data_IF_838422406332
#
_entry.id   IF_838422406332
#
_cell.length_a   1.000
_cell.length_b   1.000
_cell.length_c   1.000
_cell.angle_alpha   90.00
_cell.angle_beta   90.00
_cell.angle_gamma   90.00
#
_symmetry.space_group_name_H-M   'P 1'
#
loop_
_entity.id
_entity.type
_entity.pdbx_description
1 polymer ?
#
# COMPACT_ATOMS: atom_id res chain seq x y z
N UNK A 1 -42.00 5.19 -56.85
CA UNK A 1 -41.22 4.41 -55.38
C UNK A 1 -40.38 4.34 -54.97
N UNK A 2 -39.22 4.98 -53.97
CA UNK A 2 -38.24 4.99 -54.10
C UNK A 2 -37.70 4.46 -52.74
N UNK A 3 -37.44 3.08 -52.92
CA UNK A 3 -37.18 1.99 -51.51
C UNK A 3 -36.21 2.69 -51.10
N UNK A 4 -36.63 3.40 -49.69
CA UNK A 4 -35.05 4.00 -48.67
C UNK A 4 -34.66 2.70 -48.39
N UNK A 5 -33.25 2.39 -49.18
CA UNK A 5 -32.30 2.08 -48.55
C UNK A 5 -31.87 1.65 -46.67
N UNK A 6 -32.39 0.52 -46.06
CA UNK A 6 -32.04 0.87 -45.02
C UNK A 6 -30.52 0.35 -44.76
N UNK A 7 -29.38 1.84 -43.91
CA UNK A 7 -28.24 1.05 -43.74
C UNK A 7 -28.31 0.36 -42.60
N UNK A 8 -27.32 -1.11 -43.44
CA UNK A 8 -27.64 -2.28 -42.52
C UNK A 8 -26.13 -2.21 -41.73
N UNK A 9 -25.49 -0.99 -41.72
CA UNK A 9 -24.33 -0.75 -40.40
C UNK A 9 -24.55 0.47 -39.59
N UNK A 10 -24.72 -0.77 -38.62
CA UNK A 10 -25.08 -0.48 -37.13
C UNK A 10 -23.64 -0.33 -36.54
N UNK A 11 -22.91 1.33 -36.69
CA UNK A 11 -21.81 1.55 -36.21
C UNK A 11 -21.81 1.59 -35.16
N UNK A 12 -21.00 1.54 -33.74
CA UNK A 12 -20.90 2.03 -32.36
C UNK A 12 -19.77 2.93 -31.91
N UNK A 13 -19.26 4.12 -33.34
CA UNK A 13 -18.51 4.90 -33.19
C UNK A 13 -19.32 5.65 -32.63
N UNK A 14 -18.50 6.25 -31.65
CA UNK A 14 -18.84 7.16 -30.35
C UNK A 14 -19.60 6.96 -29.43
N UNK A 15 -20.17 5.28 -29.32
CA UNK A 15 -21.09 4.88 -27.88
C UNK A 15 -20.07 4.42 -26.86
N UNK A 16 -20.74 4.49 -25.94
CA UNK A 16 -19.88 4.29 -24.77
C UNK A 16 -20.15 2.34 -24.05
N UNK A 17 -19.12 1.60 -23.93
CA UNK A 17 -19.38 0.50 -23.22
C UNK A 17 -18.93 0.28 -22.21
N UNK A 18 -19.33 0.15 -21.16
CA UNK A 18 -19.31 0.17 -19.51
C UNK A 18 -19.08 -1.91 -19.33
N UNK A 19 -17.85 -1.78 -19.08
CA UNK A 19 -17.25 -3.30 -18.43
C UNK A 19 -16.75 -3.35 -17.01
N UNK A 20 -18.16 -3.79 -16.21
CA UNK A 20 -17.61 -4.44 -15.21
C UNK A 20 -17.12 -5.81 -14.93
N UNK A 21 -15.91 -5.97 -14.12
CA UNK A 21 -14.91 -7.38 -14.45
C UNK A 21 -14.79 -7.43 -12.88
N UNK A 22 -15.63 -8.65 -12.05
CA UNK A 22 -14.88 -9.18 -11.29
C UNK A 22 -13.57 -10.02 -11.38
N UNK A 23 -12.80 -10.13 -10.77
CA UNK A 23 -11.31 -10.77 -11.33
C UNK A 23 -11.09 -11.42 -10.11
N UNK A 24 -10.91 -12.91 -10.52
CA UNK A 24 -10.85 -13.80 -10.19
C UNK A 24 -9.39 -15.28 -10.69
N UNK A 25 -8.83 -15.84 -9.91
CA UNK A 25 -7.55 -16.34 -10.41
C UNK A 25 -7.77 -17.48 -11.27
N UNK A 26 -9.01 -17.70 -11.50
CA UNK A 26 -8.84 -18.94 -12.71
C UNK A 26 -10.20 -18.28 -13.70
N UNK A 27 -10.90 -17.32 -13.36
CA UNK A 27 -12.08 -17.03 -14.73
C UNK A 27 -12.68 -15.50 -14.08
N UNK A 28 -12.78 -14.53 -14.88
CA UNK A 28 -13.36 -13.49 -14.64
C UNK A 28 -14.54 -13.49 -14.91
N UNK A 29 -15.57 -12.68 -14.17
CA UNK A 29 -17.12 -12.60 -14.39
C UNK A 29 -17.16 -11.30 -14.60
N UNK A 30 -17.94 -11.09 -15.92
CA UNK A 30 -17.89 -10.18 -16.79
C UNK A 30 -19.33 -9.52 -17.31
N UNK A 31 -19.81 -8.07 -16.99
CA UNK A 31 -20.78 -7.29 -17.04
C UNK A 31 -20.48 -6.22 -17.98
N UNK A 32 -20.92 -6.60 -19.35
CA UNK A 32 -21.29 -5.50 -19.94
C UNK A 32 -22.31 -4.56 -20.55
N UNK A 33 -22.48 -3.71 -20.37
CA UNK A 33 -23.40 -2.26 -20.13
C UNK A 33 -23.05 -1.44 -21.30
N UNK A 34 -23.93 -1.37 -22.64
CA UNK A 34 -24.52 -0.12 -22.90
C UNK A 34 -24.90 1.35 -22.55
N UNK A 35 -24.95 2.31 -22.80
CA UNK A 35 -25.88 3.52 -22.10
C UNK A 35 -26.77 3.17 -22.21
N UNK A 36 -27.69 2.45 -22.82
CA UNK A 36 -29.10 2.28 -22.61
C UNK A 36 -29.25 0.36 -22.10
N UNK A 37 -28.52 -0.02 -22.37
CA UNK A 37 -28.90 -1.92 -22.04
C UNK A 37 -27.84 -2.60 -21.63
N UNK A 38 -28.46 -3.47 -20.78
CA UNK A 38 -27.65 -4.62 -20.13
C UNK A 38 -26.99 -5.39 -21.62
N UNK A 39 -26.47 -5.69 -21.78
CA UNK A 39 -26.03 -6.76 -22.60
C UNK A 39 -25.35 -7.92 -22.75
N UNK A 40 -24.85 -8.60 -21.70
CA UNK A 40 -24.05 -9.81 -21.39
C UNK A 40 -23.70 -9.45 -19.98
N UNK A 41 -23.87 -10.83 -19.28
CA UNK A 41 -22.92 -11.31 -18.11
C UNK A 41 -22.69 -12.75 -18.49
N UNK A 42 -21.13 -12.80 -18.66
CA UNK A 42 -20.00 -14.22 -18.14
C UNK A 42 -19.13 -14.30 -17.80
N UNK A 43 -18.77 -15.42 -17.87
CA UNK A 43 -17.08 -15.87 -17.48
C UNK A 43 -16.22 -15.96 -18.44
N UNK A 44 -15.31 -15.50 -18.58
CA UNK A 44 -13.73 -15.41 -19.46
C UNK A 44 -12.93 -16.01 -18.55
N UNK A 45 -11.72 -17.13 -19.00
CA UNK A 45 -10.66 -17.34 -18.41
C UNK A 45 -9.91 -15.68 -18.06
N UNK A 46 -8.83 -15.41 -17.78
CA UNK A 46 -8.83 -14.19 -16.65
C UNK A 46 -7.23 -13.82 -17.95
N UNK A 47 -7.77 -13.64 -19.31
CA UNK A 47 -6.69 -13.16 -20.07
C UNK A 47 -7.47 -11.76 -21.06
N UNK A 48 -7.05 -10.19 -20.83
CA UNK A 48 -7.25 -9.30 -21.39
C UNK A 48 -7.42 -9.28 -23.06
N UNK A 49 -6.86 -9.73 -23.51
CA UNK A 49 -6.59 -10.00 -25.01
C UNK A 49 -8.31 -10.69 -25.29
N UNK A 50 -8.61 -11.73 -24.71
CA UNK A 50 -9.60 -12.16 -25.19
C UNK A 50 -11.18 -11.36 -24.75
N UNK A 51 -11.24 -10.07 -23.97
CA UNK A 51 -12.11 -9.22 -23.56
C UNK A 51 -12.08 -8.17 -24.62
N UNK A 52 -10.90 -7.70 -25.02
CA UNK A 52 -10.35 -6.67 -26.02
C UNK A 52 -11.36 -7.29 -27.27
N UNK A 53 -11.11 -8.56 -28.10
CA UNK A 53 -11.08 -9.39 -29.13
C UNK A 53 -12.86 -9.60 -28.79
N UNK A 54 -13.09 -9.44 -27.72
CA UNK A 54 -14.48 -9.92 -27.78
C UNK A 54 -15.34 -8.52 -27.82
N UNK A 55 -15.02 -7.37 -27.51
CA UNK A 55 -15.39 -6.14 -27.41
C UNK A 55 -15.35 -5.05 -28.95
N UNK A 56 -14.20 -5.60 -29.73
CA UNK A 56 -13.73 -5.10 -31.13
C UNK A 56 -14.67 -5.84 -32.27
N UNK A 57 -15.13 -7.02 -31.56
CA UNK A 57 -16.10 -8.08 -32.82
C UNK A 57 -17.31 -7.68 -32.51
N UNK A 58 -17.67 -7.24 -31.01
CA UNK A 58 -19.53 -7.19 -30.75
C UNK A 58 -20.05 -5.84 -30.82
N UNK A 59 -18.56 -4.38 -30.81
CA UNK A 59 -18.95 -3.03 -30.81
C UNK A 59 -18.14 -2.39 -30.98
N UNK A 60 -17.81 -2.49 -32.94
CA UNK A 60 -16.74 -1.97 -33.14
C UNK A 60 -16.44 -0.34 -33.60
N UNK A 61 -15.46 -0.06 -33.31
CA UNK A 61 -15.44 1.76 -33.16
C UNK A 61 -15.83 2.24 -31.92
N UNK A 62 -16.95 1.17 -31.18
CA UNK A 62 -16.96 2.23 -29.80
C UNK A 62 -15.68 2.40 -28.64
N UNK A 63 -16.03 3.21 -27.89
CA UNK A 63 -14.84 3.77 -26.64
C UNK A 63 -15.62 2.82 -25.38
N UNK A 64 -14.47 1.87 -25.16
CA UNK A 64 -14.39 0.56 -24.00
C UNK A 64 -13.93 1.25 -22.81
N UNK A 65 -14.74 1.47 -21.68
CA UNK A 65 -14.50 1.59 -20.20
C UNK A 65 -14.63 0.19 -19.67
N UNK A 66 -13.10 0.16 -18.57
CA UNK A 66 -13.64 -1.03 -17.80
C UNK A 66 -13.16 -0.55 -16.49
N UNK A 67 -14.02 -1.35 -15.34
CA UNK A 67 -13.57 -1.40 -13.97
C UNK A 67 -13.01 -2.46 -13.23
N UNK A 68 -12.56 -3.04 -12.78
CA UNK A 68 -12.10 -3.79 -11.32
C UNK A 68 -11.84 -3.27 -10.11
N UNK A 69 -12.16 -4.17 -8.76
CA UNK A 69 -12.00 -4.09 -7.94
C UNK A 69 -10.37 -4.21 -7.30
N UNK A 70 -9.83 -3.31 -6.73
CA UNK A 70 -8.05 -3.56 -6.17
C UNK A 70 -7.92 -4.75 -5.32
N UNK A 71 -7.20 -5.75 -5.63
CA UNK A 71 -7.75 -7.24 -5.04
C UNK A 71 -5.95 -7.93 -5.17
N UNK A 72 -6.37 -9.51 -4.77
CA UNK A 72 -5.00 -10.18 -4.85
C UNK A 72 -4.09 -10.26 -6.22
N UNK A 73 -5.23 -10.01 -7.20
CA UNK A 73 -4.64 -9.80 -8.80
C UNK A 73 -3.46 -8.92 -9.06
N UNK A 74 -3.74 -8.00 -8.01
CA UNK A 74 -2.46 -6.48 -8.05
C UNK A 74 -3.21 -6.05 -10.14
N UNK A 75 -2.52 -5.36 -10.47
CA UNK A 75 -2.40 -4.09 -11.19
C UNK A 75 -2.07 -4.64 -12.70
N UNK A 76 -1.57 -5.47 -13.14
CA UNK A 76 -1.09 -6.67 -14.42
C UNK A 76 -2.30 -6.50 -15.37
N UNK A 77 -3.56 -6.72 -14.97
CA UNK A 77 -4.56 -6.87 -15.93
C UNK A 77 -5.05 -5.20 -16.09
N UNK A 78 -4.70 -4.38 -15.27
CA UNK A 78 -4.95 -3.16 -15.95
C UNK A 78 -3.99 -2.67 -16.67
N UNK A 79 -2.87 -2.58 -17.47
CA UNK A 79 -1.78 -2.51 -17.77
C UNK A 79 -2.48 -2.88 -19.21
N UNK A 80 -3.08 -4.27 -18.67
CA UNK A 80 -2.67 -4.83 -19.83
C UNK A 80 -4.11 -4.60 -21.08
N UNK A 81 -5.35 -4.28 -20.12
CA UNK A 81 -6.09 -3.49 -20.75
C UNK A 81 -6.25 -2.36 -21.40
N UNK A 82 -5.67 -1.33 -21.01
CA UNK A 82 -5.25 -0.17 -21.51
C UNK A 82 -4.00 -0.36 -22.33
N UNK A 83 -3.49 -1.30 -23.01
CA UNK A 83 -2.86 -1.36 -24.11
C UNK A 83 -3.21 -1.82 -25.16
N UNK A 84 -4.33 -2.66 -24.98
CA UNK A 84 -5.09 -3.25 -25.58
C UNK A 84 -6.76 -2.00 -26.20
N UNK A 85 -6.21 -1.16 -25.31
CA UNK A 85 -7.53 -0.24 -25.83
C UNK A 85 -8.44 0.12 -25.23
N UNK A 86 -8.36 -0.46 -23.88
CA UNK A 86 -9.95 -0.44 -23.32
C UNK A 86 -9.50 0.81 -21.86
N UNK A 87 -10.09 1.71 -21.55
CA UNK A 87 -9.71 2.83 -20.85
C UNK A 87 -10.08 2.23 -19.36
N UNK A 88 -9.22 1.78 -18.42
CA UNK A 88 -9.56 0.52 -17.34
C UNK A 88 -9.44 1.43 -16.18
N UNK A 89 -9.72 1.57 -14.95
CA UNK A 89 -9.97 2.31 -13.83
C UNK A 89 -10.25 0.92 -12.58
N UNK A 90 -8.78 0.67 -11.32
CA UNK A 90 -9.09 0.62 -10.46
C UNK A 90 -9.86 0.78 -9.18
N UNK A 91 -10.54 0.41 -8.77
CA UNK A 91 -11.19 0.70 -7.87
C UNK A 91 -10.91 0.26 -5.74
N UNK A 92 -11.02 1.44 -5.20
CA UNK A 92 -11.10 0.33 -3.85
C UNK A 92 -12.36 -0.15 -3.56
N UNK A 93 -12.41 -1.70 -3.12
CA UNK A 93 -13.81 -2.27 -2.71
C UNK A 93 -14.79 -1.78 -2.04
N UNK A 94 -14.34 -0.78 -0.70
CA UNK A 94 -14.83 -0.34 -0.06
C UNK A 94 -15.57 0.65 -0.19
N UNK A 95 -15.14 1.50 -1.48
CA UNK A 95 -16.06 2.75 -2.14
C UNK A 95 -17.07 2.38 -3.40
N UNK A 96 -17.04 1.13 -3.61
CA UNK A 96 -18.44 0.44 -4.59
C UNK A 96 -19.83 0.83 -4.12
N UNK A 97 -20.54 1.52 -4.35
CA UNK A 97 -21.87 1.27 -4.16
C UNK A 97 -23.04 0.25 -4.21
N UNK A 98 -22.96 -0.30 -2.79
CA UNK A 98 -24.33 -1.51 -2.85
C UNK A 98 -25.35 -1.60 -2.32
N UNK A 99 -26.53 -2.28 -2.91
CA UNK A 99 -27.68 -2.34 -2.06
C UNK A 99 -27.18 -3.09 -1.21
N UNK A 100 -28.33 -3.20 -0.14
CA UNK A 100 -28.61 -4.46 1.03
C UNK A 100 -28.47 -6.01 0.42
N UNK A 101 -29.42 -6.01 -0.57
CA UNK A 101 -29.71 -7.23 -1.27
C UNK A 101 -28.38 -7.91 -1.53
N UNK A 102 -27.31 -6.73 -2.33
CA UNK A 102 -26.36 -7.17 -2.95
C UNK A 102 -25.45 -7.29 -2.25
N UNK A 103 -25.25 -7.20 -0.72
CA UNK A 103 -24.36 -7.31 -0.05
C UNK A 103 -24.59 -9.02 0.62
N UNK A 104 -25.88 -9.02 0.55
CA UNK A 104 -26.82 -10.39 1.29
C UNK A 104 -26.36 -11.82 0.51
N UNK A 105 -26.71 -11.49 -0.95
CA UNK A 105 -26.50 -12.50 -1.76
C UNK A 105 -25.61 -11.84 -2.67
N UNK A 106 -23.90 -11.90 -2.25
CA UNK A 106 -22.57 -11.79 -3.25
C UNK A 106 -22.34 -13.20 -3.75
N UNK A 107 -22.40 -12.58 -5.10
CA UNK A 107 -22.20 -13.94 -5.94
C UNK A 107 -21.29 -12.58 -7.35
N UNK A 108 -20.27 -13.42 -7.69
CA UNK A 108 -19.14 -12.79 -8.90
C UNK A 108 -20.05 -12.00 -10.17
N UNK A 109 -21.05 -12.56 -10.22
CA UNK A 109 -21.82 -12.00 -11.12
C UNK A 109 -22.49 -10.65 -10.96
N UNK A 110 -22.97 -11.08 -9.61
CA UNK A 110 -23.95 -9.45 -9.10
C UNK A 110 -22.26 -8.47 -8.87
N UNK A 111 -21.30 -8.89 -8.28
CA UNK A 111 -20.12 -8.06 -8.17
C UNK A 111 -19.50 -7.48 -9.63
N UNK A 112 -19.51 -8.00 -10.53
CA UNK A 112 -19.22 -7.72 -12.12
C UNK A 112 -20.22 -6.23 -12.72
N UNK A 113 -21.74 -7.20 -12.07
CA UNK A 113 -22.85 -6.25 -12.30
C UNK A 113 -23.11 -4.58 -11.93
N UNK A 114 -22.43 -4.65 -10.65
CA UNK A 114 -22.66 -3.94 -9.82
C UNK A 114 -21.29 -2.87 -9.97
N UNK A 115 -20.33 -3.08 -10.44
CA UNK A 115 -19.26 -2.49 -10.67
C UNK A 115 -19.73 -1.68 -12.53
N UNK A 116 -20.17 -2.51 -13.16
CA UNK A 116 -20.43 -2.19 -14.20
C UNK A 116 -21.39 -0.85 -14.43
N UNK A 117 -22.58 -1.58 -13.43
CA UNK A 117 -23.54 0.16 -12.98
C UNK A 117 -22.79 1.38 -12.51
N UNK A 118 -21.95 1.24 -11.54
CA UNK A 118 -21.65 2.16 -10.94
C UNK A 118 -20.68 2.79 -11.84
N UNK A 119 -19.90 1.99 -13.13
CA UNK A 119 -19.29 2.46 -13.84
C UNK A 119 -20.13 3.27 -15.00
N UNK A 120 -20.50 2.87 -15.37
CA UNK A 120 -21.69 3.57 -16.21
C UNK A 120 -22.34 4.67 -15.51
N UNK A 121 -22.66 4.78 -13.98
CA UNK A 121 -23.59 5.93 -13.67
C UNK A 121 -22.28 7.38 -12.89
N UNK A 122 -20.70 6.86 -13.57
CA UNK A 122 -19.90 7.73 -13.06
C UNK A 122 -19.85 8.26 -11.70
N UNK A 123 -19.93 7.03 -10.72
CA UNK A 123 -20.04 6.95 -9.73
C UNK A 123 -18.79 6.41 -9.07
N UNK A 124 -17.82 5.93 -9.51
CA UNK A 124 -16.56 5.27 -8.93
C UNK A 124 -15.66 6.43 -9.09
N UNK A 125 -14.66 6.03 -7.71
CA UNK A 125 -13.31 6.58 -8.05
C UNK A 125 -12.02 5.86 -8.03
N UNK A 126 -11.28 5.61 -9.37
CA UNK A 126 -9.88 5.44 -9.47
C UNK A 126 -9.13 5.51 -8.42
N UNK A 127 -8.39 4.64 -8.00
CA UNK A 127 -7.58 4.89 -7.19
C UNK A 127 -6.14 5.05 -7.83
N UNK A 128 -5.45 5.57 -6.96
CA UNK A 128 -3.52 6.24 -8.11
C UNK A 128 -2.79 4.65 -8.77
N UNK A 129 -2.94 4.60 -9.65
CA UNK A 129 -2.53 3.33 -10.69
C UNK A 129 -0.69 4.00 -10.59
N UNK A 130 0.08 3.29 -9.76
CA UNK A 130 1.56 3.61 -10.07
C UNK A 130 1.86 2.76 -11.47
N UNK A 131 3.06 4.06 -11.76
CA UNK A 131 4.01 3.34 -13.27
C UNK A 131 4.33 2.00 -12.79
N UNK A 132 4.36 1.10 -13.53
CA UNK A 132 5.19 0.02 -13.80
C UNK A 132 6.41 -0.38 -12.72
N UNK A 133 6.99 0.76 -13.64
CA UNK A 133 8.67 0.97 -12.60
C UNK A 133 8.32 1.13 -11.23
N UNK A 134 7.52 1.99 -10.84
CA UNK A 134 7.09 2.14 -9.62
C UNK A 134 6.73 1.01 -8.77
N UNK A 135 6.36 0.53 -9.58
CA UNK A 135 5.25 -1.26 -8.97
C UNK A 135 6.73 -2.01 -8.62
N UNK A 136 7.27 -2.25 -9.84
CA UNK A 136 8.95 -3.10 -9.85
C UNK A 136 9.36 -2.74 -8.29
N UNK A 137 9.62 -1.30 -8.43
CA UNK A 137 10.50 -0.61 -7.12
C UNK A 137 9.80 -0.75 -5.34
N UNK A 138 8.71 -0.99 -5.66
CA UNK A 138 7.88 -1.21 -4.16
C UNK A 138 7.92 -2.69 -4.20
N UNK A 139 8.02 -3.41 -5.00
CA UNK A 139 8.11 -4.73 -4.86
C UNK A 139 9.59 -5.11 -4.19
N UNK A 140 10.46 -4.15 -4.54
CA UNK A 140 11.65 -4.62 -3.57
C UNK A 140 11.51 -4.07 -2.53
N UNK A 141 11.02 -3.06 -2.23
CA UNK A 141 10.84 -2.61 -0.27
C UNK A 141 9.90 -3.45 0.25
N UNK A 142 8.89 -3.72 0.16
CA UNK A 142 8.09 -4.71 0.72
C UNK A 142 8.51 -6.00 0.76
N UNK A 143 9.62 -6.43 -0.07
CA UNK A 143 10.17 -7.72 0.06
C UNK A 143 11.14 -7.51 1.39
N UNK A 144 11.73 -6.09 1.65
CA UNK A 144 12.78 -5.83 2.57
C UNK A 144 11.60 -5.97 3.77
N UNK A 145 10.43 -5.10 4.33
CA UNK A 145 9.82 -5.19 5.10
C UNK A 145 9.29 -6.78 5.64
N UNK A 146 9.14 -7.84 4.63
CA UNK A 146 8.62 -8.80 5.16
C UNK A 146 9.86 -9.60 5.52
N UNK A 147 11.40 -9.98 4.79
CA UNK A 147 12.60 -10.26 5.87
C UNK A 147 12.70 -9.51 7.02
N UNK A 148 12.41 -8.35 7.39
CA UNK A 148 12.53 -8.02 8.64
C UNK A 148 11.27 -8.60 9.69
N UNK A 149 10.14 -8.96 8.98
CA UNK A 149 9.58 -9.81 9.60
C UNK A 149 9.96 -10.89 10.21
N UNK A 150 10.68 -11.89 9.18
CA UNK A 150 10.35 -12.96 9.20
C UNK A 150 11.62 -13.48 9.89
N UNK A 151 12.48 -12.01 10.08
CA UNK A 151 13.72 -12.69 10.88
C UNK A 151 13.22 -11.97 12.41
N UNK A 152 12.51 -10.99 12.42
CA UNK A 152 11.94 -10.86 14.17
C UNK A 152 11.22 -12.29 14.52
N UNK A 153 10.30 -12.82 13.74
CA UNK A 153 9.59 -13.94 14.00
C UNK A 153 10.88 -15.35 14.39
N UNK A 154 11.77 -15.19 13.69
CA UNK A 154 12.64 -16.66 13.65
C UNK A 154 13.38 -16.53 14.97
N UNK A 155 13.80 -14.83 14.87
CA UNK A 155 14.34 -14.71 16.61
C UNK A 155 13.90 -15.22 17.47
N UNK A 156 12.38 -14.44 17.88
CA UNK A 156 11.08 -14.81 18.83
C UNK A 156 11.14 -16.68 18.60
N UNK A 157 11.17 -17.46 17.68
CA UNK A 157 11.32 -18.83 17.78
C UNK A 157 12.23 -19.01 19.08
N UNK A 158 13.62 -18.62 18.16
CA UNK A 158 14.79 -19.38 18.87
C UNK A 158 14.67 -19.06 20.62
N UNK A 159 14.12 -17.62 21.05
CA UNK A 159 13.80 -17.39 22.29
C UNK A 159 12.89 -17.93 23.19
N UNK A 160 12.03 -18.65 22.29
CA UNK A 160 10.76 -19.03 23.06
C UNK A 160 10.99 -20.51 23.04
N UNK A 161 12.10 -21.12 22.52
CA UNK A 161 12.75 -22.53 22.03
C UNK A 161 13.30 -22.70 23.83
N UNK A 162 14.49 -21.51 23.91
CA UNK A 162 15.60 -21.34 24.54
C UNK A 162 14.75 -21.43 26.06
N UNK A 163 14.02 -20.43 26.15
CA UNK A 163 12.85 -20.21 27.34
C UNK A 163 12.40 -22.02 27.66
N UNK A 164 11.66 -22.41 27.01
CA UNK A 164 10.71 -23.62 27.16
C UNK A 164 12.14 -24.82 27.70
N UNK A 165 13.30 -24.65 27.66
CA UNK A 165 14.41 -25.51 27.66
C UNK A 165 14.77 -25.18 29.13
N UNK A 166 14.78 -23.52 29.79
CA UNK A 166 15.30 -23.08 30.93
C UNK A 166 16.66 -22.82 30.51
N UNK A 167 17.43 -22.25 29.01
CA UNK A 167 18.15 -21.97 28.74
C UNK A 167 18.28 -19.90 29.21
N UNK A 168 19.29 -20.30 29.79
CA UNK A 168 19.42 -18.66 30.08
C UNK A 168 20.42 -17.80 29.44
N UNK A 169 19.96 -17.09 28.16
CA UNK A 169 20.89 -16.14 27.67
C UNK A 169 21.67 -15.29 28.23
N UNK A 170 22.95 -15.31 27.51
CA UNK A 170 23.49 -14.81 28.36
C UNK A 170 23.41 -12.96 28.21
N UNK A 171 24.25 -12.47 29.38
CA UNK A 171 23.98 -10.75 29.61
C UNK A 171 24.23 -10.04 29.32
N UNK A 172 25.52 -10.58 27.67
CA UNK A 172 25.51 -9.46 26.44
C UNK A 172 24.59 -9.43 25.52
N UNK A 173 23.88 -10.36 25.74
CA UNK A 173 22.46 -10.98 24.46
C UNK A 173 21.60 -10.37 25.08
N UNK A 174 21.29 -9.43 26.07
CA UNK A 174 20.08 -8.95 26.60
C UNK A 174 19.24 -7.71 25.80
N UNK A 175 19.96 -7.18 24.85
CA UNK A 175 19.68 -6.23 23.80
C UNK A 175 19.73 -7.01 22.76
N UNK A 176 17.98 -7.02 22.40
CA UNK A 176 17.79 -7.69 21.22
C UNK A 176 18.51 -7.83 20.10
N UNK A 177 19.04 -6.81 19.30
CA UNK A 177 19.87 -6.69 18.45
C UNK A 177 21.12 -7.55 18.70
N UNK A 178 21.82 -7.99 19.55
CA UNK A 178 22.63 -8.67 19.93
C UNK A 178 22.51 -10.46 20.25
N UNK A 179 21.87 -10.90 20.01
CA UNK A 179 21.66 -12.18 19.62
C UNK A 179 22.06 -12.31 18.26
N UNK A 180 22.16 -11.39 17.26
CA UNK A 180 22.74 -11.76 15.86
C UNK A 180 24.53 -11.67 15.87
N UNK A 181 25.11 -11.62 16.89
CA UNK A 181 26.23 -11.18 17.45
C UNK A 181 26.60 -12.82 18.39
N UNK A 182 26.00 -13.87 18.59
CA UNK A 182 26.17 -14.72 19.74
C UNK A 182 25.73 -16.09 18.94
N UNK A 183 26.07 -16.39 17.48
CA UNK A 183 25.75 -16.94 16.60
C UNK A 183 26.88 -18.06 17.21
N UNK A 184 27.80 -17.95 17.78
CA UNK A 184 28.58 -19.25 18.20
C UNK A 184 27.89 -19.59 19.14
N UNK A 185 27.63 -18.92 20.30
CA UNK A 185 27.03 -19.52 21.68
C UNK A 185 25.73 -20.12 21.37
N UNK A 186 24.96 -19.90 20.25
CA UNK A 186 23.84 -20.62 19.63
C UNK A 186 24.34 -21.86 19.15
N UNK A 187 25.16 -21.58 18.55
CA UNK A 187 25.70 -23.18 17.72
C UNK A 187 26.55 -23.97 18.91
N UNK A 188 26.54 -23.73 19.50
CA UNK A 188 27.64 -24.29 20.37
C UNK A 188 26.89 -25.05 21.81
N UNK A 189 27.15 -23.38 23.10
CA UNK A 189 26.28 -23.90 24.30
C UNK A 189 24.98 -23.97 24.03
N UNK A 190 24.36 -23.29 23.66
CA UNK A 190 22.93 -23.60 23.58
C UNK A 190 22.15 -24.31 22.48
N UNK A 191 22.92 -24.99 21.78
CA UNK A 191 22.28 -26.49 20.90
C UNK A 191 22.97 -27.36 21.71
N UNK A 192 24.04 -27.73 22.98
CA UNK A 192 24.24 -28.60 23.82
C UNK A 192 23.42 -28.58 24.93
N UNK A 193 22.03 -27.78 25.65
CA UNK A 193 21.83 -27.51 26.53
C UNK A 193 20.89 -28.97 26.33
N UNK A 194 20.80 -29.14 27.68
CA UNK A 194 19.69 -30.65 28.28
C UNK A 194 18.41 -30.41 27.79
N UNK A 195 18.46 -31.63 26.89
CA UNK A 195 16.60 -31.31 26.51
C UNK A 195 16.32 -30.78 24.98
N UNK A 196 17.59 -30.19 25.31
CA UNK A 196 17.26 -29.74 22.93
C UNK A 196 17.59 -30.42 22.13
N UNK A 197 16.31 -30.69 21.33
CA UNK A 197 16.88 -31.45 20.11
C UNK A 197 17.97 -30.41 18.98
N UNK A 198 19.32 -30.97 19.27
CA UNK A 198 20.18 -29.95 18.63
C UNK A 198 20.09 -29.58 16.89
N UNK A 199 19.87 -31.35 16.29
CA UNK A 199 19.27 -30.76 14.73
C UNK A 199 17.94 -29.54 14.42
N UNK A 200 17.18 -29.63 15.79
CA UNK A 200 16.27 -28.50 15.16
C UNK A 200 16.33 -27.85 15.83
N UNK A 201 17.41 -27.09 16.97
CA UNK A 201 17.62 -25.97 17.22
C UNK A 201 18.52 -25.16 16.06
N UNK A 202 19.86 -26.35 15.76
CA UNK A 202 20.77 -25.33 14.64
C UNK A 202 19.86 -25.30 13.24
N UNK A 203 19.23 -26.55 12.72
CA UNK A 203 17.98 -25.73 11.68
C UNK A 203 17.13 -24.57 11.93
N UNK A 204 17.21 -23.74 13.16
CA UNK A 204 16.50 -22.82 13.16
C UNK A 204 17.82 -21.16 13.64
N UNK A 205 18.54 -21.73 14.03
CA UNK A 205 19.61 -20.50 13.86
C UNK A 205 20.26 -20.47 12.63
N UNK A 206 20.22 -21.79 11.96
CA UNK A 206 20.64 -21.45 10.32
C UNK A 206 19.63 -20.85 9.42
N UNK A 207 18.65 -20.98 9.89
CA UNK A 207 17.51 -20.45 8.83
C UNK A 207 17.53 -19.07 9.30
N UNK A 208 17.97 -18.34 10.80
CA UNK A 208 17.84 -17.25 11.16
C UNK A 208 19.24 -16.38 10.49
N UNK A 209 20.48 -16.96 10.05
CA UNK A 209 21.72 -16.40 9.76
C UNK A 209 21.73 -16.08 8.05
N UNK A 210 21.02 -17.39 7.65
CA UNK A 210 20.53 -17.11 5.64
C UNK A 210 19.68 -15.70 6.01
N UNK A 211 18.56 -15.80 6.67
CA UNK A 211 17.70 -14.53 6.77
C UNK A 211 18.38 -13.09 7.02
N UNK A 212 19.23 -13.46 7.46
CA UNK A 212 20.07 -11.74 8.16
C UNK A 212 20.84 -11.75 6.77
N UNK A 213 21.52 -12.52 6.22
CA UNK A 213 22.24 -12.66 4.68
C UNK A 213 20.93 -11.83 3.52
N UNK A 214 20.20 -12.47 3.51
CA UNK A 214 18.76 -11.81 2.41
C UNK A 214 18.78 -10.56 3.09
N UNK A 215 18.51 -10.14 4.01
CA UNK A 215 18.12 -8.57 4.77
C UNK A 215 19.27 -7.93 3.86
N UNK A 216 20.76 -7.83 4.45
CA UNK A 216 21.69 -7.45 3.68
C UNK A 216 22.12 -7.41 2.28
N UNK A 217 21.42 -8.27 1.61
CA UNK A 217 21.58 -8.12 0.11
C UNK A 217 20.52 -7.20 -0.49
N UNK A 218 19.51 -7.29 0.34
CA UNK A 218 17.78 -6.43 0.08
C UNK A 218 18.41 -5.46 0.23
N UNK A 219 18.90 -5.28 1.50
CA UNK A 219 19.44 -3.28 1.75
C UNK A 219 20.21 -2.80 0.96
N UNK A 220 21.40 -3.49 0.27
CA UNK A 220 21.95 -3.04 -0.87
C UNK A 220 21.59 -2.79 -2.05
N UNK A 221 20.50 -3.55 -2.08
CA UNK A 221 19.66 -3.17 -3.47
C UNK A 221 18.84 -2.21 -3.40
N UNK A 222 17.89 -1.64 -2.23
CA UNK A 222 16.92 -0.57 -1.74
C UNK A 222 18.17 0.58 -1.35
N UNK A 223 19.42 0.73 -1.36
CA UNK A 223 20.52 1.47 -1.21
C UNK A 223 20.76 1.74 -2.62
N UNK A 224 21.27 0.90 -3.52
CA UNK A 224 21.61 1.62 -4.93
C UNK A 224 19.88 1.75 -5.59
N UNK A 225 18.43 1.58 -5.10
CA UNK A 225 17.03 2.26 -5.84
C UNK A 225 17.49 3.31 -5.28
N UNK A 226 17.97 4.21 -4.00
CA UNK A 226 18.37 5.54 -3.48
C UNK A 226 19.16 6.13 -4.49
N UNK A 227 20.06 5.75 -4.79
CA UNK A 227 21.17 6.41 -6.02
C UNK A 227 20.24 6.87 -7.39
N UNK A 228 19.37 5.99 -7.99
CA UNK A 228 18.94 6.43 -9.15
C UNK A 228 18.33 7.83 -9.42
N UNK A 229 18.77 8.14 -10.56
CA UNK A 229 18.40 9.48 -10.64
C UNK A 229 17.35 9.77 -10.76
N UNK A 230 16.02 9.44 -10.76
CA UNK A 230 14.70 9.29 -10.84
C UNK A 230 14.45 9.79 -9.24
N UNK A 231 15.22 9.34 -7.91
CA UNK A 231 14.95 9.45 -6.52
C UNK A 231 15.99 10.50 -5.77
N UNK A 232 17.14 10.63 -6.62
CA UNK A 232 18.37 11.11 -5.78
C UNK A 232 17.94 12.97 -5.08
N UNK A 233 17.30 13.57 -6.20
CA UNK A 233 16.84 14.93 -5.71
C UNK A 233 16.27 15.06 -4.28
N UNK A 234 14.74 14.07 -4.57
CA UNK A 234 14.00 13.86 -3.31
C UNK A 234 14.78 13.15 -2.25
N UNK A 235 15.68 12.35 -2.47
CA UNK A 235 15.86 11.85 -1.42
C UNK A 235 16.98 12.77 -0.44
N UNK A 236 17.37 13.87 -1.17
CA UNK A 236 18.45 15.02 -0.50
C UNK A 236 17.44 15.85 0.20
N UNK A 237 16.02 15.88 -0.40
CA UNK A 237 14.98 16.96 0.45
C UNK A 237 14.30 15.99 1.29
N UNK A 238 13.92 15.08 1.63
CA UNK A 238 13.11 14.02 2.35
C UNK A 238 14.62 13.70 3.30
N UNK A 239 15.54 13.59 3.42
CA UNK A 239 16.57 13.38 4.49
C UNK A 239 16.69 14.55 5.01
N UNK A 240 16.57 15.75 4.62
CA UNK A 240 16.76 17.19 5.34
C UNK A 240 16.03 16.75 6.77
N UNK A 241 14.63 16.54 6.70
CA UNK A 241 13.67 16.57 7.81
C UNK A 241 14.41 15.36 9.00
N UNK A 242 14.71 15.87 10.00
CA UNK A 242 15.04 14.86 11.27
C UNK A 242 14.55 14.15 11.40
N UNK A 243 14.97 12.26 11.60
CA UNK A 243 14.78 10.80 12.00
C UNK A 243 14.40 10.45 10.02
N UNK A 244 14.32 10.98 9.25
CA UNK A 244 14.46 10.32 7.89
C UNK A 244 15.87 10.04 7.33
N UNK A 245 15.99 8.57 7.89
CA UNK A 245 16.86 7.86 7.38
C UNK A 245 16.73 7.29 5.67
N UNK A 246 17.86 6.69 5.00
CA UNK A 246 17.95 6.47 3.91
C UNK A 246 16.59 5.39 3.70
N UNK A 247 16.87 4.28 4.44
CA UNK A 247 15.34 3.17 4.03
C UNK A 247 14.25 3.97 4.20
N UNK A 248 13.86 4.52 5.22
CA UNK A 248 12.71 5.23 5.76
C UNK A 248 12.09 6.38 4.28
N UNK A 249 13.00 7.18 3.76
CA UNK A 249 13.40 7.91 2.86
C UNK A 249 12.86 7.16 1.37
N UNK A 250 13.22 6.50 1.10
CA UNK A 250 13.27 5.84 -0.21
C UNK A 250 11.82 4.79 -0.13
N UNK A 251 11.12 4.43 1.18
CA UNK A 251 10.15 3.89 1.04
C UNK A 251 9.09 4.74 0.74
N UNK A 252 9.39 6.08 1.17
CA UNK A 252 8.54 7.13 1.29
C UNK A 252 8.02 7.57 -0.09
N UNK A 253 9.36 7.49 -1.18
CA UNK A 253 9.75 8.09 -1.87
C UNK A 253 8.62 7.42 -2.99
N UNK A 254 9.13 6.20 -2.97
CA UNK A 254 8.67 4.85 -3.47
C UNK A 254 6.84 4.76 -3.52
N UNK A 255 6.52 4.85 -2.41
CA UNK A 255 5.21 4.70 -2.48
C UNK A 255 4.19 5.97 -2.73
N UNK A 256 4.88 7.13 -2.58
CA UNK A 256 4.13 8.60 -2.62
C UNK A 256 4.04 8.26 -4.23
N UNK A 257 5.58 8.14 -5.55
CA UNK A 257 5.95 8.37 -6.30
C UNK A 257 5.69 9.60 -6.79
N UNK A 258 4.41 10.35 -6.79
CA UNK A 258 4.43 11.75 -7.09
C UNK A 258 3.70 12.97 -5.90
N UNK A 259 4.05 13.68 -5.41
CA UNK A 259 3.71 14.71 -4.47
C UNK A 259 2.41 15.22 -4.68
N UNK A 260 2.76 15.71 -6.17
CA UNK A 260 1.55 16.46 -7.07
C UNK A 260 0.39 16.39 -7.00
N UNK A 261 0.59 14.70 -7.03
CA UNK A 261 -0.99 13.75 -7.25
C UNK A 261 -2.00 14.42 -5.70
N UNK A 262 -1.43 14.92 -4.87
CA UNK A 262 -1.90 15.11 -3.45
C UNK A 262 -2.35 16.96 -3.64
N UNK A 263 -3.79 17.48 -3.57
CA UNK A 263 -3.99 18.84 -4.05
C UNK A 263 -4.06 18.72 -2.58
N UNK A 264 -3.90 18.59 -1.66
CA UNK A 264 -3.55 19.54 -0.42
C UNK A 264 -2.71 18.30 1.04
N UNK A 265 -2.01 18.83 1.86
CA UNK A 265 -1.58 18.05 2.52
C UNK A 265 -2.32 17.41 3.82
N UNK A 266 -3.81 17.13 3.82
CA UNK A 266 -5.10 16.46 4.85
C UNK A 266 -5.07 15.44 3.53
N UNK A 267 -4.95 15.88 2.09
CA UNK A 267 -5.47 14.21 1.19
C UNK A 267 -4.05 13.86 1.31
N UNK A 268 -2.97 14.27 0.95
CA UNK A 268 -1.29 13.42 1.70
C UNK A 268 -1.79 12.68 3.08
N UNK A 269 -2.50 13.17 3.65
CA UNK A 269 -2.40 12.60 5.49
C UNK A 269 -2.94 11.44 5.57
N UNK A 270 -4.20 11.58 5.08
CA UNK A 270 -5.37 10.59 4.88
C UNK A 270 -4.87 9.80 3.99
N UNK A 271 -4.05 9.58 2.90
CA UNK A 271 -3.13 8.61 2.39
C UNK A 271 -2.34 7.81 3.09
N UNK A 272 -1.36 8.56 4.03
CA UNK A 272 -0.72 7.81 5.05
C UNK A 272 -1.34 6.97 6.51
N UNK A 273 -2.65 7.51 6.45
CA UNK A 273 -3.92 7.60 7.47
C UNK A 273 -3.56 7.69 8.89
N UNK A 274 -3.07 8.92 8.44
CA UNK A 274 -2.73 9.86 10.11
C UNK A 274 -4.16 11.01 10.80
N UNK A 275 -5.35 10.93 9.99
CA UNK A 275 -6.64 11.60 10.16
C UNK A 275 -7.14 10.81 11.03
N UNK A 276 -7.95 11.38 11.64
CA UNK A 276 -9.47 10.65 12.27
C UNK A 276 -10.19 10.30 11.89
N UNK A 277 -11.39 9.47 12.14
CA UNK A 277 -12.60 9.15 11.52
C UNK A 277 -13.60 10.59 12.23
N UNK A 278 -14.20 10.96 11.13
CA UNK A 278 -15.27 12.52 11.78
C UNK A 278 -16.57 11.44 11.64
N UNK A 279 -17.78 11.42 12.66
CA UNK A 279 -18.68 11.39 12.40
C UNK A 279 -19.46 12.88 12.70
N UNK A 280 -20.00 13.34 11.76
CA UNK A 280 -20.96 14.58 12.15
C UNK A 280 -22.25 14.45 11.52
N UNK A 281 -22.98 15.05 12.85
CA UNK A 281 -24.87 15.02 12.78
C UNK A 281 -25.31 15.79 13.17
N UNK A 282 -25.93 16.83 12.35
CA UNK A 282 -26.45 17.97 12.98
C UNK A 282 -25.62 19.22 13.85
N UNK A 283 -25.54 19.32 14.75
CA UNK A 283 -25.09 20.14 15.92
C UNK A 283 -23.40 19.84 16.30
N UNK A 284 -23.76 18.20 16.21
CA UNK A 284 -22.19 17.10 16.72
C UNK A 284 -21.16 17.73 16.20
N UNK A 285 -19.97 17.68 16.41
CA UNK A 285 -18.96 17.48 15.51
C UNK A 285 -18.22 16.44 16.15
N UNK A 286 -18.06 15.38 16.04
CA UNK A 286 -17.35 14.27 16.98
C UNK A 286 -16.09 13.61 16.07
N UNK A 287 -14.89 14.38 16.48
CA UNK A 287 -13.58 13.17 16.59
C UNK A 287 -13.29 11.86 16.98
N UNK A 288 -13.24 11.13 16.24
CA UNK A 288 -13.33 9.53 16.25
C UNK A 288 -11.79 9.40 16.37
N UNK A 289 -10.72 7.78 16.81
CA UNK A 289 -10.06 7.00 16.22
C UNK A 289 -9.58 7.30 15.07
N UNK A 290 -8.19 6.93 15.15
CA UNK A 290 -7.72 7.27 13.42
C UNK A 290 -8.31 6.66 12.91
N UNK A 291 -7.99 6.90 11.24
CA UNK A 291 -9.03 5.93 10.68
C UNK A 291 -8.05 4.58 10.13
N UNK A 292 -8.88 3.60 10.05
CA UNK A 292 -8.05 2.15 9.56
C UNK A 292 -7.61 2.24 8.50
N UNK A 293 -7.84 2.93 7.54
CA UNK A 293 -7.29 3.05 6.06
C UNK A 293 -5.78 4.02 6.28
N UNK A 294 -5.24 3.84 5.12
CA UNK A 294 -4.09 4.34 4.94
C UNK A 294 -2.82 3.05 4.90
N UNK A 295 -1.24 3.54 4.51
CA UNK A 295 -0.51 2.76 4.26
C UNK A 295 0.33 2.64 5.39
N UNK A 296 0.01 1.28 6.26
CA UNK A 296 0.24 1.32 7.23
C UNK A 296 2.11 0.91 7.90
N UNK A 297 2.85 0.88 6.94
CA UNK A 297 4.29 0.69 7.13
C UNK A 297 4.56 2.40 6.85
N UNK A 298 3.93 3.24 6.05
CA UNK A 298 4.32 4.60 6.23
C UNK A 298 3.97 5.55 7.56
N UNK A 299 2.58 5.06 7.87
CA UNK A 299 2.17 5.62 9.31
C UNK A 299 2.72 4.66 10.40
N UNK A 300 3.23 3.72 10.38
CA UNK A 300 4.18 3.33 11.30
C UNK A 300 5.43 3.50 11.46
N UNK A 301 6.23 3.94 10.38
CA UNK A 301 7.59 5.24 10.24
C UNK A 301 7.68 6.45 10.58
N UNK A 302 6.38 6.80 10.47
CA UNK A 302 6.41 8.11 10.19
C UNK A 302 5.84 8.31 12.41
N UNK A 303 5.14 7.52 12.46
CA UNK A 303 4.97 7.77 13.83
C UNK A 303 6.01 7.00 15.11
N UNK A 304 6.71 6.28 14.50
CA UNK A 304 8.20 5.91 15.27
C UNK A 304 9.12 7.26 14.90
N UNK A 305 8.82 7.93 13.71
CA UNK A 305 10.05 9.18 13.73
C UNK A 305 9.59 10.10 13.66
N UNK A 306 8.57 10.38 14.96
CA UNK A 306 7.85 11.30 15.60
C UNK A 306 8.35 11.37 16.66
N UNK A 307 8.58 10.08 17.64
CA UNK A 307 9.02 10.02 19.14
C UNK A 307 10.42 10.70 18.59
N UNK A 308 11.41 10.53 17.74
CA UNK A 308 12.39 11.15 17.77
C UNK A 308 12.55 12.15 17.39
N UNK A 309 12.02 13.16 16.15
CA UNK A 309 11.33 14.57 16.34
C UNK A 309 11.17 15.16 17.31
N UNK A 310 9.88 14.42 17.98
CA UNK A 310 9.90 15.17 19.78
C UNK A 310 10.88 15.18 20.45
N UNK A 311 12.03 14.75 20.27
CA UNK A 311 13.68 14.42 21.00
C UNK A 311 14.43 15.78 20.44
N UNK A 312 14.33 15.78 19.62
CA UNK A 312 15.42 16.26 18.65
C UNK A 312 15.04 17.99 17.70
N UNK A 313 14.37 18.20 17.58
CA UNK A 313 13.23 19.53 17.39
C UNK A 313 12.90 20.34 18.01
N UNK A 314 12.97 21.70 18.34
CA UNK A 314 12.77 22.24 19.83
C UNK A 314 11.08 22.93 19.94
N UNK A 315 10.89 22.95 18.32
CA UNK A 315 9.41 23.14 18.43
C UNK A 315 8.24 22.72 18.18
N UNK A 316 8.86 21.05 17.62
CA UNK A 316 7.73 19.22 18.06
C UNK A 316 7.59 19.47 19.21
N UNK A 317 9.18 19.99 20.00
CA UNK A 317 9.24 18.98 21.06
C UNK A 317 8.49 19.90 22.53
N UNK A 318 8.20 21.59 21.59
CA UNK A 318 6.99 22.62 22.33
C UNK A 318 5.83 21.85 22.46
N UNK A 319 5.48 21.67 20.96
CA UNK A 319 3.86 21.07 20.60
C UNK A 319 3.91 19.69 21.40
N UNK A 320 4.64 18.81 21.40
CA UNK A 320 4.91 17.46 22.24
C UNK A 320 4.34 17.70 23.79
N UNK A 321 4.63 18.22 24.26
CA UNK A 321 5.05 18.72 25.81
C UNK A 321 3.45 19.33 26.43
N UNK A 322 3.63 20.34 25.18
CA UNK A 322 1.72 21.11 25.12
C UNK A 322 0.70 20.09 25.05
N UNK A 323 0.86 19.36 24.09
CA UNK A 323 -0.14 18.20 23.86
C UNK A 323 -0.35 17.18 25.26
N UNK A 324 0.73 16.95 25.80
CA UNK A 324 1.19 15.82 27.03
C UNK A 324 0.18 16.50 27.89
N UNK A 325 0.06 17.81 28.17
CA UNK A 325 -0.62 18.94 29.24
C UNK A 325 -2.22 18.22 28.76
N UNK A 326 -2.67 18.00 28.14
CA UNK A 326 -4.25 17.33 27.90
C UNK A 326 -4.41 16.02 27.52
N UNK A 327 -3.56 15.20 26.93
CA UNK A 327 -3.40 13.97 26.81
C UNK A 327 -2.54 13.41 26.96
N UNK A 328 -2.11 11.69 26.97
CA UNK A 328 -1.72 10.84 27.27
C UNK A 328 -0.42 11.12 25.94
N UNK A 329 0.68 10.76 26.50
CA UNK A 329 1.78 10.99 24.99
C UNK A 329 1.88 9.98 23.98
N UNK A 330 0.81 8.58 23.96
CA UNK A 330 0.38 7.89 22.79
C UNK A 330 -0.70 8.54 21.96
N UNK A 331 -1.06 9.64 22.49
CA UNK A 331 -1.88 10.30 22.22
C UNK A 331 -1.82 11.31 21.05
N UNK A 332 -0.71 12.10 22.15
CA UNK A 332 0.45 13.62 21.53
C UNK A 332 1.01 12.90 20.36
N UNK A 333 1.78 12.01 20.22
CA UNK A 333 2.53 11.46 19.52
C UNK A 333 2.31 11.70 18.33
N UNK A 334 1.08 11.36 17.84
CA UNK A 334 0.04 11.09 16.71
C UNK A 334 -0.54 12.59 16.13
N UNK A 335 -0.39 13.57 16.92
CA UNK A 335 -0.41 15.02 16.69
C UNK A 335 0.89 15.32 15.95
N UNK A 336 1.88 14.94 17.34
CA UNK A 336 3.35 15.03 16.44
C UNK A 336 3.82 14.62 14.47
N UNK A 337 2.90 13.44 14.50
CA UNK A 337 3.60 13.31 12.80
C UNK A 337 2.75 13.09 12.50
N UNK A 338 1.25 14.41 12.54
CA UNK A 338 0.62 14.88 11.66
C UNK A 338 1.22 16.17 11.31
N UNK A 339 2.26 17.02 12.39
CA UNK A 339 3.04 18.41 12.09
C UNK A 339 4.21 17.40 11.51
N UNK A 340 4.60 16.15 11.50
CA UNK A 340 5.81 15.42 10.65
C UNK A 340 5.12 15.50 9.65
N UNK A 341 4.39 14.91 9.11
CA UNK A 341 3.49 14.72 7.56
C UNK A 341 3.69 16.08 6.80
N UNK A 342 2.85 17.06 7.79
CA UNK A 342 3.18 18.38 6.71
C UNK A 342 4.27 19.07 6.39
N UNK A 343 5.03 18.67 7.44
CA UNK A 343 6.80 19.04 6.66
C UNK A 343 7.26 18.19 5.45
N UNK A 344 6.61 17.00 5.60
CA UNK A 344 7.26 16.25 4.65
C UNK A 344 6.54 16.61 3.32
N UNK A 345 5.29 16.74 3.05
CA UNK A 345 4.47 17.52 2.13
C UNK A 345 5.00 19.00 1.52
N UNK A 346 5.68 19.56 2.42
CA UNK A 346 6.19 21.02 2.51
C UNK A 346 7.42 20.83 1.77
N UNK A 347 8.47 19.79 1.83
CA UNK A 347 9.57 19.90 1.58
C UNK A 347 9.65 19.10 0.14
N UNK A 348 8.56 18.57 0.23
CA UNK A 348 8.37 17.22 -1.27
C UNK A 348 7.68 18.53 -2.03
N UNK A 349 6.89 19.21 -1.63
CA UNK A 349 6.00 20.46 -2.58
C UNK A 349 6.72 20.78 -3.31
N UNK A 350 7.42 21.74 -2.44
CA UNK A 350 8.07 23.58 -2.45
C UNK A 350 9.74 23.00 -2.77
N UNK A 351 9.91 22.11 -2.75
CA UNK A 351 11.78 21.77 -3.30
C UNK A 351 12.73 22.27 -2.20
N UNK A 352 12.11 22.45 -1.33
CA UNK A 352 13.20 23.10 -0.19
C UNK A 352 13.20 21.98 0.63
N UNK A 353 15.09 21.80 1.47
CA UNK A 353 15.16 21.67 2.94
C UNK A 353 14.36 21.65 3.73
N UNK A 354 14.41 21.17 4.70
CA UNK A 354 14.02 21.53 5.96
C UNK A 354 15.21 22.61 6.96
N UNK A 355 14.36 22.97 7.46
CA UNK A 355 15.49 23.88 8.72
C UNK A 355 14.69 23.88 9.91
N UNK A 356 15.26 23.21 10.81
CA UNK A 356 14.50 22.80 12.58
C UNK A 356 14.43 24.19 12.69
N UNK A 357 13.20 24.46 13.40
CA UNK A 357 12.42 25.90 13.60
C UNK A 357 13.14 25.68 15.28
N UNK A 358 13.81 26.67 15.03
CA UNK A 358 14.56 27.37 15.93
C UNK A 358 14.09 28.91 15.95
N UNK A 359 12.92 29.51 17.01
CA UNK A 359 12.31 30.74 16.66
C UNK A 359 13.82 31.83 16.81
N UNK A 360 14.05 32.53 15.92
CA UNK A 360 15.09 33.57 15.65
C UNK A 360 14.48 35.00 15.83
#
# INVERSE_FOLDING_TARGET
>A
MLMQKQRKELNFKGENIYVGIDVHLKSWSITILTEHNHHKTFNQPPEPEKLSTYLQAHFPEAVYYSAYEAGFSGLWAHYELESSGIRNIVINPADVPATGKEKMHKTDSVDSRKTARSLRSNELRCIHIPSQSTLSDRSLIRMRVSVVKDLSRLKQRIRMMLHFYGVETPKTFANDTRISKGFQWLKEDAAGAKGINREAFLFLVNEFEAEKQSLLTITRMVTGLSKKVRYKKNMELIRSIPVIGLITGITFLVEIEDITRFQSNDKFAGFIGIIPCCHSSGEKDNKGAMTPRGQVNMKAALIEGSWIAARVDPVLTLSFNRHCRRMESNKAIIGIARKLSNRMYFVLTKQTKHVCGVVQ
#
